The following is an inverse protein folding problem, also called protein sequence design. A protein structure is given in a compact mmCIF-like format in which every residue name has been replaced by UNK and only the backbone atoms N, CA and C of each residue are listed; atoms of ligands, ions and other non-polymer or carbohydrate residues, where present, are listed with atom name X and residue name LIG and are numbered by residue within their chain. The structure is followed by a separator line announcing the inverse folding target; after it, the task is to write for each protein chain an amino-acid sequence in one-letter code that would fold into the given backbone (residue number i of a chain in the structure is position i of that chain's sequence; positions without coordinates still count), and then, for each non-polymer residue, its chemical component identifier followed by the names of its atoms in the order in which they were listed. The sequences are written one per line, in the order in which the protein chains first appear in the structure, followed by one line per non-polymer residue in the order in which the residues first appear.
data_IF_265306470334
#
_entry.id   IF_265306470334
#
_cell.length_a   1.000
_cell.length_b   1.000
_cell.length_c   1.000
_cell.angle_alpha   90.00
_cell.angle_beta   90.00
_cell.angle_gamma   90.00
#
_symmetry.space_group_name_H-M   'P 1'
#
loop_
_entity.id
_entity.type
_entity.pdbx_description
1 polymer ?
#
# COMPACT_ATOMS: atom_id res chain seq x y z
N UNK A 1 3.17 -19.35 12.85
CA UNK A 1 3.84 -18.70 11.78
C UNK A 1 3.44 -17.26 10.68
N UNK A 2 3.24 -15.94 11.33
CA UNK A 2 2.68 -15.22 10.60
C UNK A 2 3.19 -14.79 9.26
N UNK A 3 2.46 -15.34 8.49
CA UNK A 3 2.84 -14.89 6.91
C UNK A 3 2.99 -13.40 7.01
N UNK A 4 3.78 -12.99 6.55
CA UNK A 4 4.59 -11.37 6.13
C UNK A 4 3.75 -11.29 4.74
N UNK A 5 3.20 -10.17 4.30
CA UNK A 5 2.72 -9.96 3.27
C UNK A 5 4.29 -10.51 2.22
N UNK A 6 3.76 -11.26 1.54
CA UNK A 6 4.76 -11.47 0.31
C UNK A 6 4.80 -11.17 -0.46
N UNK A 7 5.59 -10.09 -1.29
CA UNK A 7 5.90 -9.69 -2.07
C UNK A 7 6.45 -9.94 -3.69
N UNK A 8 5.65 -10.60 -4.68
CA UNK A 8 6.10 -11.18 -5.43
C UNK A 8 6.96 -11.46 -6.11
N UNK A 9 8.06 -9.77 -6.28
CA UNK A 9 9.15 -9.40 -6.52
C UNK A 9 9.82 -8.64 -5.65
N UNK A 10 10.86 -8.59 -5.11
CA UNK A 10 11.40 -8.10 -4.07
C UNK A 10 12.97 -7.15 -5.22
N UNK A 11 13.12 -6.30 -5.04
CA UNK A 11 14.29 -5.89 -5.54
C UNK A 11 15.34 -4.72 -4.32
N UNK A 12 16.23 -5.27 -4.04
CA UNK A 12 17.10 -4.58 -2.78
C UNK A 12 18.54 -5.37 -3.26
N UNK A 13 19.56 -4.45 -2.84
CA UNK A 13 20.79 -5.18 -2.51
C UNK A 13 20.71 -5.59 -1.11
N UNK A 14 21.07 -7.24 -0.98
CA UNK A 14 21.31 -7.63 0.08
C UNK A 14 22.08 -7.30 0.90
N UNK A 15 23.20 -6.70 0.83
CA UNK A 15 24.26 -6.47 1.63
C UNK A 15 23.83 -4.86 2.11
N UNK A 16 22.75 -4.31 1.66
CA UNK A 16 22.37 -3.23 2.26
C UNK A 16 21.28 -3.46 3.42
N UNK A 17 21.59 -4.01 4.39
CA UNK A 17 20.89 -4.06 5.69
C UNK A 17 19.94 -3.23 6.20
N UNK A 18 19.92 -1.59 6.09
CA UNK A 18 19.01 -0.91 6.01
C UNK A 18 17.75 -0.94 4.88
N UNK A 19 18.29 -0.92 3.99
CA UNK A 19 17.34 -1.22 2.76
C UNK A 19 16.82 -2.65 3.39
N UNK A 20 16.97 -4.05 3.43
CA UNK A 20 16.52 -5.16 3.28
C UNK A 20 15.40 -4.82 4.93
N UNK A 21 15.65 -4.06 5.90
CA UNK A 21 14.99 -4.15 7.25
C UNK A 21 13.62 -2.75 6.77
N UNK A 22 14.29 -1.56 6.03
CA UNK A 22 12.90 -1.34 5.11
C UNK A 22 11.89 -2.31 4.76
N UNK A 23 12.30 -2.42 3.77
CA UNK A 23 11.31 -3.83 2.76
C UNK A 23 10.76 -4.47 4.00
N UNK A 24 10.81 -5.21 4.60
CA UNK A 24 10.27 -5.87 5.42
C UNK A 24 9.45 -5.37 6.36
N UNK A 25 9.75 -3.61 7.19
CA UNK A 25 8.73 -3.28 7.94
C UNK A 25 7.66 -2.24 7.15
N UNK A 26 7.97 -2.01 5.68
CA UNK A 26 6.55 -1.86 5.08
C UNK A 26 5.89 -3.05 4.94
N UNK A 27 5.98 -4.35 4.29
CA UNK A 27 5.30 -5.21 3.96
C UNK A 27 4.74 -5.62 5.30
N UNK A 28 5.40 -5.91 7.03
CA UNK A 28 4.69 -5.83 7.81
C UNK A 28 3.65 -5.01 8.07
N UNK A 29 4.25 -3.11 7.70
CA UNK A 29 3.34 -2.80 8.19
C UNK A 29 1.90 -2.67 7.70
N UNK A 30 2.18 -3.42 6.19
CA UNK A 30 0.76 -3.74 5.29
C UNK A 30 -0.12 -4.80 5.15
N UNK A 31 0.66 -5.83 5.94
CA UNK A 31 0.09 -7.11 6.69
C UNK A 31 -1.00 -6.40 7.79
N UNK A 32 -0.05 -6.09 9.00
CA UNK A 32 -0.90 -5.30 9.91
C UNK A 32 -2.09 -4.98 9.70
N UNK A 33 -1.75 -3.47 8.90
CA UNK A 33 -2.41 -2.32 8.69
C UNK A 33 -3.74 -2.79 8.12
N UNK A 34 -3.46 -3.93 6.81
CA UNK A 34 -4.78 -4.03 6.11
C UNK A 34 -5.15 -5.70 5.86
N UNK A 35 -4.45 -6.62 5.99
CA UNK A 35 -4.77 -7.89 5.96
C UNK A 35 -4.94 -8.46 7.25
N UNK A 36 -4.29 -7.86 8.63
CA UNK A 36 -4.44 -8.61 9.96
C UNK A 36 -5.62 -7.73 10.64
N UNK A 37 -6.42 -6.85 9.95
CA UNK A 37 -7.34 -5.19 11.05
C UNK A 37 -6.38 -4.87 12.23
N UNK A 38 -5.10 -5.10 12.24
CA UNK A 38 -4.47 -3.89 13.58
C UNK A 38 -3.50 -2.96 12.64
N UNK A 39 -4.61 -2.06 12.41
CA UNK A 39 -4.03 -0.79 11.63
C UNK A 39 -3.60 0.00 12.83
N UNK A 40 -3.95 0.43 13.90
CA UNK A 40 -3.74 1.53 14.77
C UNK A 40 -1.88 0.50 15.10
N UNK A 41 -2.05 -0.96 15.85
CA UNK A 41 -1.03 -0.80 16.21
C UNK A 41 0.47 -1.15 15.11
N UNK A 42 -0.02 -1.64 13.88
CA UNK A 42 1.03 -1.56 13.03
C UNK A 42 1.56 0.09 12.54
N UNK A 43 0.33 0.63 12.08
CA UNK A 43 0.83 2.40 12.37
C UNK A 43 2.13 2.93 13.37
N UNK A 44 1.43 2.74 14.39
CA UNK A 44 2.08 3.26 15.72
C UNK A 44 3.55 2.54 16.12
N UNK A 45 3.84 1.39 15.44
CA UNK A 45 5.08 0.24 15.21
C UNK A 45 6.53 0.88 14.28
N UNK A 46 5.74 1.44 12.60
CA UNK A 46 6.42 0.90 12.07
C UNK A 46 6.33 2.57 11.25
N UNK A 47 5.49 3.35 11.76
CA UNK A 47 5.44 4.72 11.64
C UNK A 47 6.22 5.88 12.47
N UNK A 48 6.86 7.24 12.50
CA UNK A 48 6.75 8.21 13.22
C UNK A 48 5.46 8.46 13.83
N UNK A 49 5.59 9.10 14.88
CA UNK A 49 4.31 10.04 15.51
C UNK A 49 3.66 10.84 14.19
N UNK A 50 4.49 11.73 14.13
CA UNK A 50 4.44 12.72 13.01
C UNK A 50 4.80 12.94 11.62
N UNK A 51 4.75 11.35 11.56
CA UNK A 51 4.70 10.87 10.04
C UNK A 51 3.41 11.80 8.74
N UNK A 52 4.31 12.36 7.64
CA UNK A 52 3.77 13.09 6.64
C UNK A 52 3.01 12.38 5.62
N UNK A 53 1.89 12.63 5.89
CA UNK A 53 0.99 12.07 4.19
C UNK A 53 0.53 13.00 3.45
N UNK A 54 0.66 12.44 2.33
CA UNK A 54 0.24 13.41 0.70
C UNK A 54 -0.93 12.54 0.13
N UNK A 55 -1.55 11.89 0.56
CA UNK A 55 -2.62 11.39 0.24
C UNK A 55 -3.92 12.48 0.77
N UNK A 56 -4.45 13.40 -0.12
CA UNK A 56 -5.59 14.51 0.54
C UNK A 56 -6.48 13.76 1.06
N UNK A 57 -6.79 12.38 1.25
CA UNK A 57 -7.90 11.76 2.04
C UNK A 57 -7.17 11.44 3.53
N UNK A 58 -6.35 11.56 4.01
CA UNK A 58 -6.03 10.90 5.25
C UNK A 58 -4.67 12.38 5.61
N UNK A 59 -5.22 12.27 7.16
CA UNK A 59 -4.38 13.43 7.95
C UNK A 59 -2.90 12.97 8.22
N UNK A 60 -2.23 14.01 8.71
CA UNK A 60 -0.88 13.72 8.96
C UNK A 60 -0.97 12.64 10.52
N UNK A 61 0.24 12.33 10.55
CA UNK A 61 -0.12 11.31 11.67
C UNK A 61 -0.08 10.23 11.95
N UNK A 62 0.68 9.10 12.24
CA UNK A 62 0.57 7.70 12.13
C UNK A 62 -0.54 6.92 12.98
N UNK A 63 -1.50 7.82 13.84
CA UNK A 63 -2.61 7.26 14.38
C UNK A 63 -4.06 7.91 13.46
N UNK A 64 -3.51 9.25 12.40
CA UNK A 64 -4.67 9.12 11.49
C UNK A 64 -4.94 8.15 10.87
N UNK A 65 -3.83 7.86 10.26
CA UNK A 65 -3.53 6.65 8.93
C UNK A 65 -4.47 5.01 9.93
N UNK A 66 -3.64 5.24 10.96
CA UNK A 66 -4.03 3.85 12.16
C UNK A 66 -5.95 3.93 11.50
N UNK A 67 -6.43 5.24 12.04
CA UNK A 67 -8.02 5.26 12.06
C UNK A 67 -8.43 5.06 11.12
N UNK A 68 -8.28 5.38 9.93
CA UNK A 68 -8.59 5.39 8.63
C UNK A 68 -8.59 4.27 8.34
N UNK A 69 -7.84 2.78 8.34
CA UNK A 69 -7.46 1.61 7.80
C UNK A 69 -8.22 0.94 8.57
N UNK A 70 -8.46 1.00 10.16
CA UNK A 70 -9.71 0.54 10.77
C UNK A 70 -10.84 0.80 10.55
N UNK A 71 -11.20 2.16 10.15
CA UNK A 71 -12.74 2.37 9.39
C UNK A 71 -12.94 1.95 7.92
N UNK A 72 -11.82 1.32 7.45
CA UNK A 72 -12.01 0.74 6.21
C UNK A 72 -12.11 -0.38 6.18
N UNK A 73 -11.74 -1.00 7.28
CA UNK A 73 -11.55 -2.54 7.46
C UNK A 73 -12.81 -3.29 8.35
N UNK A 74 -13.31 -2.31 9.36
CA UNK A 74 -14.84 -2.15 10.17
C UNK A 74 -16.60 -1.85 8.60
N UNK A 75 -16.17 -1.55 7.34
CA UNK A 75 -16.66 -0.94 6.21
C UNK A 75 -16.63 -2.01 5.25
N UNK A 76 -15.30 -2.60 5.53
CA UNK A 76 -15.14 -3.44 4.02
C UNK A 76 -14.20 -4.56 4.76
N UNK A 77 -15.08 -5.44 5.26
CA UNK A 77 -13.74 -6.88 6.27
C UNK A 77 -13.04 -7.01 4.99
N UNK A 78 -13.24 -7.55 3.90
CA UNK A 78 -12.13 -8.40 3.17
C UNK A 78 -11.17 -7.36 2.40
N UNK A 79 -11.15 -6.25 2.96
CA UNK A 79 -10.09 -5.33 2.64
C UNK A 79 -8.37 -6.08 2.70
N UNK A 80 -7.51 -5.97 1.35
CA UNK A 80 -6.60 -7.14 1.61
C UNK A 80 -5.55 -5.82 0.52
N UNK A 81 -4.45 -5.67 0.74
CA UNK A 81 -3.07 -5.70 0.40
C UNK A 81 -2.55 -6.71 -0.44
N UNK A 82 -1.97 -6.52 -2.05
CA UNK A 82 -1.70 -7.62 -2.64
C UNK A 82 0.16 -6.80 -3.18
N UNK A 83 1.42 -6.87 -2.69
CA UNK A 83 2.18 -6.52 -2.78
C UNK A 83 2.61 -7.43 -4.13
N UNK A 84 2.81 -6.86 -5.52
CA UNK A 84 3.24 -7.21 -6.52
C UNK A 84 4.72 -6.61 -6.83
N UNK A 85 5.76 -6.16 -6.23
CA UNK A 85 6.73 -5.46 -6.69
C UNK A 85 6.69 -4.34 -5.48
N UNK A 86 8.57 -4.57 -4.82
CA UNK A 86 8.88 -3.47 -3.55
C UNK A 86 10.42 -3.34 -4.02
N UNK A 87 11.19 -1.86 -3.83
CA UNK A 87 12.03 -1.81 -4.14
C UNK A 87 12.66 -1.16 -3.30
N UNK A 88 13.97 -1.12 -2.48
CA UNK A 88 14.21 -0.37 -1.87
C UNK A 88 15.82 0.28 -2.19
N UNK A 89 15.79 1.73 -1.70
CA UNK A 89 17.15 2.30 -2.34
C UNK A 89 17.36 3.54 -1.37
N UNK A 90 18.58 3.24 -0.38
CA UNK A 90 18.75 4.31 0.67
C UNK A 90 17.86 4.38 1.59
N UNK A 91 17.10 5.79 1.75
CA UNK A 91 16.33 6.00 2.86
C UNK A 91 14.78 5.21 1.93
N UNK A 92 14.43 5.54 0.72
CA UNK A 92 13.50 4.75 0.63
C UNK A 92 12.93 4.05 -0.05
N UNK A 93 11.35 3.44 0.14
CA UNK A 93 10.59 1.94 -0.43
C UNK A 93 9.65 2.21 -1.46
N UNK A 94 9.58 1.78 -2.56
CA UNK A 94 8.72 1.75 -3.63
C UNK A 94 8.09 0.70 -3.88
N UNK A 95 6.72 0.80 -3.18
CA UNK A 95 5.80 -0.75 -3.75
C UNK A 95 4.83 -0.47 -4.69
N UNK A 96 4.52 -1.46 -5.73
CA UNK A 96 4.03 -1.33 -6.51
C UNK A 96 2.45 -2.72 -5.94
N UNK A 97 1.06 -2.34 -6.00
CA UNK A 97 0.17 -2.71 -4.83
C UNK A 97 -1.10 -2.58 -5.37
N UNK A 98 -1.66 -3.89 -5.21
CA UNK A 98 -2.98 -3.73 -5.24
C UNK A 98 -3.80 -3.96 -3.87
N UNK A 99 -4.69 -3.04 -3.94
CA UNK A 99 -5.86 -3.13 -2.69
C UNK A 99 -7.23 -3.11 -3.33
N UNK A 100 -7.81 -4.32 -2.47
CA UNK A 100 -8.83 -5.32 -3.18
C UNK A 100 -9.48 -5.07 -2.12
N UNK A 101 -11.07 -4.58 -2.23
CA UNK A 101 -11.81 -4.48 -1.37
C UNK A 101 -12.00 -3.35 -0.61
N UNK A 102 -11.16 -2.63 -1.09
CA UNK A 102 -10.76 -0.83 -0.13
C UNK A 102 -11.95 -0.47 -0.08
N UNK A 103 -12.87 -0.28 -1.06
CA UNK A 103 -13.84 0.55 -1.29
C UNK A 103 -14.94 0.05 -1.40
N UNK A 104 -15.13 -1.31 -1.59
CA UNK A 104 -16.19 -2.31 -1.92
C UNK A 104 -16.32 -3.43 -1.78
N UNK A 105 -17.22 -4.52 -0.85
CA UNK A 105 -17.70 -5.73 -0.76
C UNK A 105 -17.82 -6.72 -1.98
N UNK A 106 -17.78 -6.48 -3.42
CA UNK A 106 -18.23 -6.93 -4.47
C UNK A 106 -16.67 -8.28 -4.77
N UNK A 107 -17.43 -9.36 -4.36
CA UNK A 107 -15.89 -10.44 -4.82
C UNK A 107 -15.36 -10.45 -6.27
N UNK A 108 -16.19 -9.45 -7.38
CA UNK A 108 -15.64 -9.05 -8.50
C UNK A 108 -14.86 -7.96 -8.42
N UNK A 109 -14.03 -7.02 -7.44
CA UNK A 109 -13.50 -5.86 -7.28
C UNK A 109 -11.96 -6.19 -7.44
N UNK A 110 -11.71 -5.60 -8.43
CA UNK A 110 -10.62 -5.61 -9.34
C UNK A 110 -9.03 -4.94 -8.51
N UNK A 111 -9.86 -4.08 -7.96
CA UNK A 111 -8.80 -3.17 -6.61
C UNK A 111 -8.75 -1.82 -7.71
N UNK A 112 -7.63 -1.39 -6.71
CA UNK A 112 -7.44 -0.03 -6.70
C UNK A 112 -5.44 -0.04 -6.59
N UNK A 113 -4.90 0.09 -7.92
CA UNK A 113 -3.70 -0.28 -8.31
C UNK A 113 -2.86 0.69 -7.78
N UNK A 114 -1.87 0.53 -6.75
CA UNK A 114 -0.86 1.47 -6.02
C UNK A 114 0.68 1.88 -6.47
N UNK A 115 0.80 2.92 -6.82
CA UNK A 115 2.44 3.04 -6.32
C UNK A 115 2.58 4.19 -5.21
N UNK A 116 3.14 3.51 -3.74
CA UNK A 116 3.57 3.60 -2.45
C UNK A 116 4.82 4.31 -2.34
N UNK A 117 5.17 5.20 -1.72
CA UNK A 117 6.82 5.79 -1.63
C UNK A 117 6.53 6.14 -0.03
N UNK A 118 7.37 5.21 0.43
CA UNK A 118 7.94 5.77 1.85
C UNK A 118 9.78 6.11 1.32
N UNK A 119 9.29 7.49 2.16
CA UNK A 119 10.75 7.93 2.95
C UNK A 119 10.99 7.13 4.68
N UNK A 120 12.00 6.75 4.81
CA UNK A 120 12.34 5.59 6.12
C UNK A 120 13.54 6.63 6.93
N UNK A 121 13.30 6.56 8.38
CA UNK A 121 14.66 7.08 9.34
C UNK A 121 15.35 5.99 9.75
N UNK A 122 16.84 6.25 9.90
CA UNK A 122 17.42 5.59 10.23
C UNK A 122 17.03 4.41 11.43
N UNK A 123 15.71 4.63 12.22
CA UNK A 123 15.21 3.28 12.74
C UNK A 123 14.50 1.96 12.41
N UNK A 124 14.07 2.85 10.59
CA UNK A 124 13.03 1.56 10.01
C UNK A 124 11.84 2.19 10.20
N UNK A 125 11.54 3.29 10.42
CA UNK A 125 10.27 3.98 10.63
C UNK A 125 9.79 4.55 9.59
N UNK A 126 8.86 4.66 8.33
CA UNK A 126 8.50 5.76 8.02
C UNK A 126 7.78 7.27 8.18
N UNK A 127 8.68 8.00 7.66
CA UNK A 127 8.35 9.41 8.28
C UNK A 127 7.56 10.42 7.32
N UNK A 128 7.75 9.62 6.26
CA UNK A 128 6.79 10.44 5.03
C UNK A 128 6.08 9.54 3.91
N UNK A 129 5.15 9.37 3.38
CA UNK A 129 4.31 8.78 2.27
C UNK A 129 4.25 9.49 1.52
N UNK A 130 4.00 9.08 -0.09
CA UNK A 130 3.35 9.48 -1.14
C UNK A 130 2.75 8.33 -2.06
N UNK A 131 1.66 8.90 -2.62
CA UNK A 131 0.99 7.81 -3.34
C UNK A 131 0.46 7.73 -4.65
N UNK A 132 0.11 7.49 -5.84
CA UNK A 132 -0.34 7.39 -7.00
C UNK A 132 -1.18 5.97 -7.24
N UNK A 133 -2.87 6.16 -6.99
CA UNK A 133 -3.59 5.52 -6.83
C UNK A 133 -4.45 5.57 -7.87
N UNK A 134 -4.75 4.17 -8.87
CA UNK A 134 -5.58 4.18 -9.82
C UNK A 134 -6.36 2.71 -9.93
N UNK A 135 -7.66 3.63 -10.11
CA UNK A 135 -9.04 2.07 -9.68
C UNK A 135 -8.89 1.24 -11.41
N UNK A 136 -8.48 0.29 -11.01
CA UNK A 136 -8.68 -0.86 -11.98
C UNK A 136 -9.79 -1.31 -12.44
N UNK A 137 -10.65 -0.75 -13.41
CA UNK A 137 -11.34 -0.72 -14.34
C UNK A 137 -11.91 -2.07 -14.75
N UNK A 138 -13.07 -2.33 -15.24
CA UNK A 138 -13.19 -3.34 -16.16
C UNK A 138 -12.89 -3.80 -17.25
N UNK A 139 -12.87 -4.94 -17.87
CA UNK A 139 -12.49 -5.53 -19.22
C UNK A 139 -12.65 -4.65 -20.15
N UNK A 140 -13.44 -3.54 -20.39
CA UNK A 140 -13.71 -2.12 -21.16
C UNK A 140 -12.75 -0.95 -21.04
N UNK A 141 -12.85 -0.73 -19.71
CA UNK A 141 -12.41 0.61 -19.05
C UNK A 141 -11.24 0.50 -17.92
N UNK A 142 -10.11 0.69 -17.84
CA UNK A 142 -9.29 0.42 -16.93
C UNK A 142 -8.70 1.79 -16.52
N UNK A 143 -9.29 3.09 -16.60
CA UNK A 143 -8.68 4.62 -16.23
C UNK A 143 -9.74 5.31 -16.40
N UNK A 144 -11.21 4.98 -15.88
CA UNK A 144 -12.40 5.54 -15.52
C UNK A 144 -12.49 7.11 -15.28
N UNK A 145 -11.69 7.17 -14.38
CA UNK A 145 -11.49 8.65 -13.53
C UNK A 145 -10.67 9.59 -14.78
N UNK A 146 -9.95 8.98 -15.19
CA UNK A 146 -8.69 9.91 -16.25
C UNK A 146 -9.44 10.30 -17.65
N UNK A 147 -10.39 8.83 -18.79
CA UNK A 147 -10.55 8.51 -19.40
C UNK A 147 -12.28 7.59 -19.71
N UNK A 148 -12.95 7.80 -18.85
CA UNK A 148 -14.08 7.33 -18.75
C UNK A 148 -14.37 6.62 -19.96
N UNK A 149 -14.60 7.41 -21.41
CA UNK A 149 -14.85 7.07 -22.43
C UNK A 149 -13.57 6.43 -23.27
N UNK A 150 -12.83 6.42 -23.24
CA UNK A 150 -12.00 5.65 -23.92
C UNK A 150 -11.88 3.88 -23.51
N UNK A 151 -12.24 3.50 -24.61
CA UNK A 151 -11.90 2.20 -24.60
C UNK A 151 -10.72 2.08 -24.29
N UNK A 152 -10.24 0.79 -23.86
CA UNK A 152 -8.76 0.15 -23.33
C UNK A 152 -7.94 -0.54 -25.18
N UNK A 153 -6.90 0.21 -25.44
CA UNK A 153 -6.20 0.21 -26.25
C UNK A 153 -5.23 -1.36 -26.32
N UNK A 154 -5.09 -1.94 -25.22
CA UNK A 154 -4.60 -3.57 -25.16
C UNK A 154 -5.08 -4.27 -24.01
N UNK A 155 -4.44 -5.15 -24.29
CA UNK A 155 -5.31 -6.60 -22.55
C UNK A 155 -4.63 -7.11 -21.69
N UNK A 156 -3.25 -6.30 -21.77
CA UNK A 156 -2.27 -5.95 -20.66
C UNK A 156 -2.91 -5.71 -18.88
N UNK A 157 -2.42 -6.17 -18.49
CA UNK A 157 -3.15 -6.10 -16.40
C UNK A 157 -2.23 -4.57 -16.38
N UNK A 158 -2.58 -4.23 -14.62
CA UNK A 158 -2.08 -3.38 -14.66
C UNK A 158 -1.28 -4.17 -13.35
N UNK A 159 -0.53 -5.37 -13.33
CA UNK A 159 -0.06 -6.12 -12.11
C UNK A 159 0.74 -7.42 -13.20
#
# INVERSE_FOLDING_TARGET
MTLKAEAGIVLVDPRDHHAVRNIDNVLTLYQMMINENKAEEGTAKFLTRDYIQHNPLIADGSASLGKYFAGVKSAHPNAQVVVHRIVAVGDYVFAHVNFVNLLTDDPNDKGVAGVDIYKMNTDGKAIEHWDALQLVGNSQNSAPWVAPDIPRANSNGMF
#
